data_IF_070887061953
#
_entry.id   IF_070887061953
#
_cell.length_a   1.000
_cell.length_b   1.000
_cell.length_c   1.000
_cell.angle_alpha   90.00
_cell.angle_beta   90.00
_cell.angle_gamma   90.00
#
_symmetry.space_group_name_H-M   'P 1'
#
loop_
_entity.id
_entity.type
_entity.pdbx_description
1 polymer ?
#
# COMPACT_ATOMS: atom_id res chain seq x y z
N UNK A 1 10.80 63.31 -21.84
CA UNK A 1 10.00 62.37 -20.61
C UNK A 1 9.82 61.12 -21.30
N UNK A 2 10.17 60.23 -21.45
CA UNK A 2 10.03 58.95 -21.78
C UNK A 2 11.05 58.04 -20.91
N UNK A 3 10.50 57.93 -19.87
CA UNK A 3 11.30 57.23 -18.68
C UNK A 3 9.97 56.77 -17.73
N UNK A 4 9.72 55.34 -17.43
CA UNK A 4 8.84 54.90 -16.56
C UNK A 4 7.52 54.31 -17.52
N UNK A 5 7.86 53.35 -18.21
CA UNK A 5 6.89 52.12 -18.48
C UNK A 5 7.13 50.51 -18.52
N UNK A 6 7.97 50.53 -17.82
CA UNK A 6 8.80 48.89 -17.28
C UNK A 6 9.11 49.12 -16.12
N UNK A 7 8.06 48.29 -15.46
CA UNK A 7 8.18 47.99 -13.50
C UNK A 7 6.63 47.79 -13.20
N UNK A 8 5.93 46.81 -13.37
CA UNK A 8 4.82 46.06 -12.55
C UNK A 8 4.66 44.64 -13.33
N UNK A 9 5.50 44.19 -13.48
CA UNK A 9 4.85 42.98 -14.12
C UNK A 9 5.53 41.79 -12.75
N UNK A 10 3.98 41.64 -11.87
CA UNK A 10 3.54 41.00 -10.82
C UNK A 10 4.77 40.06 -10.37
N UNK A 11 5.42 39.97 -9.37
CA UNK A 11 5.65 39.41 -8.45
C UNK A 11 4.70 38.38 -7.73
N UNK A 12 3.97 37.34 -8.63
CA UNK A 12 3.36 35.99 -7.93
C UNK A 12 4.33 35.42 -7.21
N UNK A 13 4.20 34.93 -6.20
CA UNK A 13 5.03 34.48 -5.05
C UNK A 13 4.51 32.97 -5.48
N UNK A 14 5.06 32.25 -6.66
CA UNK A 14 4.78 30.62 -6.93
C UNK A 14 4.36 30.28 -5.45
N UNK A 15 3.62 29.45 -5.67
CA UNK A 15 2.88 28.31 -4.33
C UNK A 15 4.35 27.56 -4.31
N UNK A 16 5.03 27.47 -4.13
CA UNK A 16 5.85 25.97 -3.43
C UNK A 16 5.23 25.32 -2.60
N UNK A 17 5.21 23.72 -3.49
CA UNK A 17 4.57 22.87 -2.73
C UNK A 17 5.03 23.17 -1.75
N UNK A 18 3.97 22.97 -0.71
CA UNK A 18 4.26 22.74 0.68
C UNK A 18 4.97 21.28 0.81
N UNK A 19 6.72 21.32 1.10
CA UNK A 19 7.08 20.41 1.00
C UNK A 19 6.85 19.84 2.56
N UNK A 20 6.03 18.49 2.48
CA UNK A 20 5.58 17.80 3.21
C UNK A 20 6.87 17.05 3.57
N UNK A 21 7.30 17.05 5.32
CA UNK A 21 8.34 16.37 6.11
C UNK A 21 8.25 14.68 5.85
N UNK A 22 8.43 13.92 5.25
CA UNK A 22 7.36 12.83 5.52
C UNK A 22 8.41 11.60 6.24
N UNK A 23 8.24 11.21 7.21
CA UNK A 23 8.65 10.56 8.33
C UNK A 23 8.71 8.76 7.79
N UNK A 24 9.75 7.98 7.94
CA UNK A 24 9.60 6.42 7.73
C UNK A 24 8.91 5.82 8.58
N UNK A 25 7.92 4.68 8.67
CA UNK A 25 7.46 3.85 9.68
C UNK A 25 8.35 2.67 9.41
N UNK A 26 8.70 2.08 10.95
CA UNK A 26 9.09 1.19 11.26
C UNK A 26 8.45 -0.33 10.23
N UNK A 27 7.29 -0.46 11.02
CA UNK A 27 5.92 -1.33 10.40
C UNK A 27 5.02 -0.77 9.82
N UNK A 28 4.40 -1.50 8.95
CA UNK A 28 3.10 -1.21 8.65
C UNK A 28 2.05 -2.44 8.19
N UNK A 29 0.63 -2.74 9.76
CA UNK A 29 -0.16 -3.79 9.64
C UNK A 29 -0.92 -3.14 8.12
N UNK A 30 -1.15 -3.90 7.02
CA UNK A 30 -1.95 -3.70 6.24
C UNK A 30 -3.19 -4.76 5.67
N UNK A 31 -4.71 -4.03 5.84
CA UNK A 31 -6.03 -4.87 5.90
C UNK A 31 -6.00 -4.98 4.45
N UNK A 32 -6.15 -4.40 3.50
CA UNK A 32 -6.34 -3.93 2.13
C UNK A 32 -5.59 -4.69 1.23
N UNK A 33 -6.26 -4.82 -0.18
CA UNK A 33 -5.14 -4.78 -1.18
C UNK A 33 -4.24 -4.67 -1.52
N UNK A 34 -4.53 -2.81 -1.24
CA UNK A 34 -3.28 -1.79 -1.83
C UNK A 34 -2.74 -0.96 -0.51
N UNK A 35 -1.53 -1.38 -1.15
CA UNK A 35 -1.09 -0.23 -0.07
C UNK A 35 -1.04 1.23 -0.66
N UNK A 36 -0.81 1.83 0.60
CA UNK A 36 -0.88 3.55 0.46
C UNK A 36 0.38 4.13 0.78
N UNK A 37 0.12 5.66 0.70
CA UNK A 37 1.76 6.32 0.84
C UNK A 37 2.08 6.28 2.64
N UNK A 38 0.43 6.72 3.22
CA UNK A 38 0.17 6.73 4.37
C UNK A 38 0.74 5.48 4.97
N UNK A 39 0.61 4.28 4.76
CA UNK A 39 1.26 2.92 4.96
C UNK A 39 2.28 2.87 4.98
N UNK A 40 3.37 3.70 4.56
CA UNK A 40 4.85 3.60 4.62
C UNK A 40 5.09 5.00 5.16
N UNK A 41 4.61 6.39 5.31
CA UNK A 41 5.60 7.45 5.83
C UNK A 41 4.20 8.30 6.45
N UNK A 42 4.62 9.05 7.57
CA UNK A 42 4.23 9.99 8.09
C UNK A 42 3.88 11.44 7.33
N UNK A 43 3.31 11.96 7.97
CA UNK A 43 3.32 13.74 7.48
C UNK A 43 3.15 13.93 6.18
N UNK A 44 1.56 13.18 5.76
CA UNK A 44 1.39 13.33 4.28
C UNK A 44 0.07 13.54 4.20
N UNK A 45 -0.61 13.92 5.25
CA UNK A 45 -1.83 14.55 5.21
C UNK A 45 -2.55 14.13 3.99
N UNK A 46 -3.61 14.88 3.28
CA UNK A 46 -4.42 14.56 2.15
C UNK A 46 -3.96 13.12 1.26
N UNK A 47 -2.34 13.43 0.70
CA UNK A 47 -1.69 12.38 0.24
C UNK A 47 -1.35 10.91 0.91
N UNK A 48 -1.64 11.15 1.87
CA UNK A 48 -1.80 9.54 2.60
C UNK A 48 -2.86 8.67 2.02
N UNK A 49 -3.68 8.71 1.42
CA UNK A 49 -4.69 8.10 0.89
C UNK A 49 -4.52 7.40 -0.46
N UNK A 50 -3.23 7.89 -1.40
CA UNK A 50 -2.74 8.00 -2.52
C UNK A 50 -2.47 6.41 -2.31
N UNK A 51 -2.95 5.39 -3.68
CA UNK A 51 -2.16 4.80 -3.78
C UNK A 51 -0.67 4.33 -4.14
N UNK A 52 -0.07 3.09 -4.10
CA UNK A 52 1.49 2.95 -4.59
C UNK A 52 1.62 1.53 -4.80
N UNK A 53 0.93 0.43 -4.75
CA UNK A 53 0.84 -0.43 -5.19
C UNK A 53 0.08 -1.64 -4.97
N UNK A 54 0.46 -2.94 -4.86
CA UNK A 54 -0.05 -3.92 -4.44
C UNK A 54 0.13 -4.26 -2.79
N UNK A 55 -0.27 -4.49 -1.85
CA UNK A 55 -0.14 -5.02 -0.37
C UNK A 55 0.45 -6.99 -0.74
N UNK A 56 1.46 -7.02 0.04
CA UNK A 56 1.59 -8.35 0.14
C UNK A 56 -0.08 -9.41 0.52
N UNK A 57 0.12 -10.57 0.02
CA UNK A 57 -1.17 -11.35 0.24
C UNK A 57 -1.40 -11.54 1.41
N UNK A 58 -2.34 -11.96 1.30
CA UNK A 58 -2.85 -13.06 3.18
C UNK A 58 -1.66 -13.58 3.80
N UNK A 59 -1.13 -13.00 5.33
CA UNK A 59 -0.05 -14.09 5.56
C UNK A 59 0.91 -13.44 5.10
N UNK A 60 1.18 -12.92 4.82
CA UNK A 60 2.78 -12.58 4.10
C UNK A 60 3.38 -11.04 4.51
N UNK A 61 4.27 -11.20 4.31
CA UNK A 61 4.61 -10.09 4.59
C UNK A 61 5.79 -9.43 3.24
N UNK A 62 6.14 -8.17 2.88
CA UNK A 62 7.02 -6.91 2.03
C UNK A 62 7.83 -6.21 3.16
N UNK A 63 9.06 -6.47 2.53
CA UNK A 63 9.94 -5.89 3.36
C UNK A 63 10.72 -4.43 2.19
N UNK A 64 10.58 -3.70 2.28
CA UNK A 64 10.63 -2.30 1.22
C UNK A 64 12.00 -1.44 2.54
N UNK A 65 13.34 -1.64 1.33
CA UNK A 65 14.65 -0.93 1.23
C UNK A 65 14.64 0.05 0.92
N UNK A 66 15.77 1.06 1.38
CA UNK A 66 15.96 2.02 0.86
C UNK A 66 16.13 2.83 -0.75
N UNK A 67 16.83 2.05 -1.50
CA UNK A 67 16.21 1.97 -2.67
C UNK A 67 14.86 2.16 -3.30
N UNK A 68 14.31 1.11 -2.92
CA UNK A 68 12.69 0.88 -3.36
C UNK A 68 12.03 2.59 -2.76
N UNK A 69 12.18 2.51 -1.42
CA UNK A 69 12.00 3.77 -0.73
C UNK A 69 12.47 4.99 -1.60
N UNK A 70 13.34 5.56 -1.63
CA UNK A 70 13.89 6.49 -2.52
C UNK A 70 12.87 6.55 -3.76
N UNK A 71 12.43 5.38 -4.64
CA UNK A 71 12.02 5.77 -5.98
C UNK A 71 10.61 6.15 -5.74
N UNK A 72 9.81 5.33 -4.59
CA UNK A 72 8.49 5.70 -4.31
C UNK A 72 8.25 7.24 -3.76
N UNK A 73 9.16 7.75 -2.80
CA UNK A 73 9.35 9.16 -2.54
C UNK A 73 9.73 10.27 -3.73
N UNK A 74 10.59 9.89 -4.95
CA UNK A 74 10.70 11.01 -5.97
C UNK A 74 9.67 10.92 -6.64
N UNK A 75 9.18 9.46 -6.73
CA UNK A 75 7.50 9.21 -7.44
C UNK A 75 6.33 10.07 -7.82
N UNK A 76 6.38 10.31 -6.20
CA UNK A 76 5.20 10.84 -5.38
C UNK A 76 5.91 12.67 -4.92
N UNK A 77 6.99 12.54 -5.03
CA UNK A 77 7.49 14.43 -4.80
C UNK A 77 7.54 14.59 -3.22
N UNK A 78 7.83 13.25 -2.54
CA UNK A 78 8.01 13.69 -1.36
C UNK A 78 9.86 14.23 -0.54
N UNK A 79 9.67 14.91 0.82
CA UNK A 79 10.81 15.29 1.24
C UNK A 79 11.37 14.17 1.72
N UNK A 80 11.28 12.71 1.39
CA UNK A 80 11.97 11.85 2.23
C UNK A 80 13.70 11.63 2.24
N UNK A 81 14.52 11.74 3.37
CA UNK A 81 15.70 10.96 3.18
C UNK A 81 16.03 9.76 4.05
N UNK A 82 16.74 8.98 4.04
CA UNK A 82 17.22 8.27 5.20
C UNK A 82 18.37 8.96 5.61
N UNK A 83 17.90 8.77 7.25
CA UNK A 83 18.90 8.82 7.76
C UNK A 83 20.04 7.81 7.67
N UNK A 84 19.78 6.56 7.74
CA UNK A 84 20.43 5.69 7.58
C UNK A 84 20.69 4.58 6.31
N UNK A 85 21.59 4.22 5.85
CA UNK A 85 21.71 3.20 4.65
C UNK A 85 21.14 2.14 4.64
N UNK A 86 20.33 2.06 6.30
CA UNK A 86 19.68 0.11 6.20
C UNK A 86 18.27 0.86 6.97
N UNK A 87 17.80 1.85 6.35
CA UNK A 87 16.34 1.83 6.88
C UNK A 87 15.66 0.87 5.68
N UNK A 88 14.49 0.16 6.54
CA UNK A 88 13.59 -0.48 5.61
C UNK A 88 11.99 -0.44 6.39
N UNK A 89 11.00 -0.86 5.78
CA UNK A 89 9.88 -0.62 6.48
C UNK A 89 9.24 -2.17 6.33
N UNK A 90 8.71 -3.22 7.31
CA UNK A 90 8.22 -4.01 7.41
C UNK A 90 6.53 -3.95 6.60
N UNK A 91 6.01 -4.39 5.58
CA UNK A 91 4.54 -4.49 5.68
C UNK A 91 4.29 -5.67 5.91
N UNK A 92 2.80 -5.94 7.19
CA UNK A 92 2.08 -7.12 7.12
C UNK A 92 1.07 -7.01 7.01
N UNK A 93 0.43 -8.46 6.07
CA UNK A 93 -0.83 -8.43 5.45
C UNK A 93 -1.50 -9.81 7.03
N UNK A 94 -2.46 -9.14 7.73
CA UNK A 94 -2.99 -10.53 8.49
C UNK A 94 -3.45 -11.14 7.69
N UNK A 95 -3.40 -12.87 7.79
CA UNK A 95 -3.80 -13.76 6.93
C UNK A 95 -4.84 -14.32 8.33
N UNK A 96 -6.29 -14.96 7.51
CA UNK A 96 -6.98 -15.68 8.42
C UNK A 96 -6.62 -17.49 8.24
N UNK A 97 -7.17 -17.93 9.11
CA UNK A 97 -6.93 -19.80 9.03
C UNK A 97 -8.05 -19.91 8.00
N UNK A 98 -8.22 -20.75 7.34
CA UNK A 98 -9.64 -21.02 6.87
C UNK A 98 -9.37 -22.71 6.80
N UNK A 99 -10.86 -23.12 7.80
CA UNK A 99 -10.58 -24.82 8.60
C UNK A 99 -11.23 -25.26 7.27
N UNK A 100 -10.81 -26.58 7.20
CA UNK A 100 -11.47 -27.47 6.23
C UNK A 100 -12.78 -27.04 6.08
N UNK A 101 -13.77 -27.52 7.58
CA UNK A 101 -15.24 -27.20 7.25
C UNK A 101 -15.53 -26.10 6.06
N UNK A 102 -15.13 -24.71 6.46
CA UNK A 102 -15.61 -24.01 5.72
C UNK A 102 -15.27 -24.07 4.07
N UNK A 103 -14.38 -24.57 3.76
CA UNK A 103 -13.39 -24.82 2.27
C UNK A 103 -14.67 -26.18 1.62
N UNK A 104 -14.95 -26.74 1.99
CA UNK A 104 -16.14 -28.03 2.36
C UNK A 104 -17.14 -27.45 2.22
N UNK A 105 -17.94 -26.70 2.42
CA UNK A 105 -19.08 -25.98 3.08
C UNK A 105 -19.62 -25.12 1.84
N UNK A 106 -18.24 -24.24 1.65
CA UNK A 106 -18.31 -23.86 0.50
C UNK A 106 -17.95 -23.90 -0.79
N UNK A 107 -17.29 -25.40 -1.51
CA UNK A 107 -17.51 -26.20 -2.53
C UNK A 107 -18.54 -26.85 -2.83
N UNK A 108 -19.28 -27.28 -1.63
CA UNK A 108 -20.85 -27.94 -1.78
C UNK A 108 -21.54 -27.21 -1.88
N UNK A 109 -21.71 -26.24 -1.54
CA UNK A 109 -22.61 -24.94 -2.11
C UNK A 109 -22.48 -24.69 -3.21
N UNK A 110 -21.12 -24.38 -4.02
CA UNK A 110 -21.64 -24.28 -5.17
C UNK A 110 -20.92 -25.64 -6.41
N UNK A 111 -21.29 -26.54 -6.05
CA UNK A 111 -21.34 -27.63 -6.79
C UNK A 111 -22.58 -28.67 -6.76
N UNK A 112 -23.06 -28.94 -5.57
CA UNK A 112 -24.63 -28.78 -6.03
C UNK A 112 -25.36 -28.33 -6.48
N UNK A 113 -25.69 -27.10 -7.44
CA UNK A 113 -26.39 -26.85 -8.30
C UNK A 113 -25.69 -27.18 -9.79
N UNK A 114 -24.32 -27.61 -9.94
CA UNK A 114 -24.04 -28.29 -10.99
C UNK A 114 -23.81 -30.02 -11.15
N UNK A 115 -24.49 -29.81 -10.43
CA UNK A 115 -25.25 -31.89 -10.35
C UNK A 115 -24.27 -32.76 -9.43
N UNK A 116 -23.69 -32.30 -8.42
CA UNK A 116 -22.96 -33.03 -7.51
C UNK A 116 -24.27 -33.85 -6.51
N UNK A 117 -24.06 -35.24 -6.65
CA UNK A 117 -24.66 -36.17 -5.76
C UNK A 117 -24.61 -34.72 -4.09
N UNK A 118 -26.08 -35.30 -3.17
CA UNK A 118 -25.95 -34.43 -1.96
C UNK A 118 -25.26 -35.00 -1.43
N UNK A 119 -25.47 -36.82 -1.47
CA UNK A 119 -24.51 -37.56 -0.51
C UNK A 119 -22.82 -38.05 -0.75
N UNK A 120 -22.34 -36.99 -2.44
CA UNK A 120 -20.98 -36.99 -2.25
C UNK A 120 -20.19 -36.64 -1.10
N UNK A 121 -19.12 -37.87 -0.88
CA UNK A 121 -17.94 -37.23 -0.26
C UNK A 121 -16.85 -36.15 -0.89
N UNK A 122 -16.43 -35.02 -0.32
CA UNK A 122 -15.54 -34.22 -0.71
C UNK A 122 -14.06 -34.52 -0.40
N UNK A 123 -13.41 -35.29 -0.45
CA UNK A 123 -12.27 -35.46 -0.32
C UNK A 123 -11.17 -33.79 -0.76
N UNK A 124 -10.72 -33.40 0.28
CA UNK A 124 -9.75 -32.37 -0.18
C UNK A 124 -8.27 -32.70 -0.48
N UNK A 125 -7.97 -33.82 0.42
CA UNK A 125 -6.39 -34.01 0.33
C UNK A 125 -5.87 -33.80 1.24
N UNK A 126 -4.74 -33.46 1.65
CA UNK A 126 -3.82 -32.86 2.35
C UNK A 126 -3.64 -31.71 2.22
N UNK A 127 -3.78 -30.31 3.26
CA UNK A 127 -4.17 -29.02 3.17
C UNK A 127 -2.76 -29.06 3.76
N UNK A 128 -1.99 -27.72 3.39
CA UNK A 128 -0.58 -27.44 3.90
C UNK A 128 -0.61 -25.79 3.96
N UNK A 129 -0.33 -25.65 5.34
CA UNK A 129 -0.25 -24.05 6.24
C UNK A 129 0.48 -23.11 5.61
#
# INVERSE_FOLDING_TARGET
MRILALLLLLLAPGLAPAQEFATLRPLAVVEGPTLRLGDLFDGLGARAAQPVGAAPAPGRRLVLEVPQLLALARAHGLAWRPLTAHERIVIERPGRPVPREEIEATLRADLLPLGLDPEAELDLGRLVP
#
